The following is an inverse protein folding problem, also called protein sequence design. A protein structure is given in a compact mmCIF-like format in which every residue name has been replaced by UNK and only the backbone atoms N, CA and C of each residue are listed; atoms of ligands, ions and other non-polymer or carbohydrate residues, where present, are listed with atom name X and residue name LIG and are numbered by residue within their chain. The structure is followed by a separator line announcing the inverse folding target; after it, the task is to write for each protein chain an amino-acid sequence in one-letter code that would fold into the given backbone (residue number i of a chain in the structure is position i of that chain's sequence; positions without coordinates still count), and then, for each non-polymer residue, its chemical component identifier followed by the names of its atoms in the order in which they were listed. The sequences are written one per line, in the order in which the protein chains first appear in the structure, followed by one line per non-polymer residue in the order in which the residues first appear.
data_IF_785963650355
#
_entry.id   IF_785963650355
#
_cell.length_a   1.000
_cell.length_b   1.000
_cell.length_c   1.000
_cell.angle_alpha   90.00
_cell.angle_beta   90.00
_cell.angle_gamma   90.00
#
_symmetry.space_group_name_H-M   'P 1'
#
loop_
_entity.id
_entity.type
_entity.pdbx_description
1 polymer ?
#
# COMPACT_ATOMS: atom_id res chain seq x y z
N UNK A 1 -27.54 -14.15 -14.02
CA UNK A 1 -26.58 -14.29 -14.26
C UNK A 1 -25.39 -13.39 -15.00
N UNK A 2 -24.22 -13.52 -14.69
CA UNK A 2 -23.18 -12.48 -15.17
C UNK A 2 -22.43 -13.72 -16.51
N UNK A 3 -22.61 -12.47 -17.38
CA UNK A 3 -21.93 -13.15 -18.88
C UNK A 3 -20.10 -13.05 -19.03
N UNK A 4 -19.46 -12.37 -17.70
CA UNK A 4 -18.17 -12.81 -18.08
C UNK A 4 -17.56 -12.70 -16.00
N UNK A 5 -16.79 -13.58 -16.09
CA UNK A 5 -16.31 -13.51 -14.54
C UNK A 5 -15.10 -13.26 -15.14
N UNK A 6 -14.56 -12.75 -13.85
CA UNK A 6 -12.85 -12.38 -13.15
C UNK A 6 -12.41 -13.35 -12.00
N UNK A 7 -11.31 -13.97 -12.75
CA UNK A 7 -10.60 -14.93 -11.78
C UNK A 7 -9.13 -15.85 -12.27
N UNK A 8 -8.83 -16.05 -10.90
CA UNK A 8 -7.27 -16.15 -11.65
C UNK A 8 -7.28 -17.60 -11.85
N UNK A 9 -6.79 -18.42 -12.92
CA UNK A 9 -5.97 -19.28 -13.11
C UNK A 9 -6.62 -20.56 -12.85
N UNK A 10 -5.87 -20.71 -11.60
CA UNK A 10 -5.94 -22.02 -10.56
C UNK A 10 -7.01 -22.05 -9.76
N UNK A 11 -7.91 -20.83 -9.96
CA UNK A 11 -9.30 -21.14 -9.21
C UNK A 11 -10.40 -21.86 -10.28
N UNK A 12 -9.98 -21.21 -11.18
CA UNK A 12 -10.34 -21.84 -12.70
C UNK A 12 -10.66 -23.15 -13.09
N UNK A 13 -9.40 -23.51 -12.59
CA UNK A 13 -9.05 -24.96 -13.05
C UNK A 13 -9.18 -25.66 -11.81
N UNK A 14 -9.70 -25.55 -10.65
CA UNK A 14 -10.06 -26.06 -9.32
C UNK A 14 -11.35 -26.00 -9.84
N UNK A 15 -12.33 -25.15 -10.16
CA UNK A 15 -13.57 -25.47 -10.31
C UNK A 15 -14.00 -26.10 -11.48
N UNK A 16 -13.45 -26.10 -12.76
CA UNK A 16 -13.40 -27.01 -13.72
C UNK A 16 -13.48 -28.26 -13.57
N UNK A 17 -12.77 -28.66 -12.32
CA UNK A 17 -12.47 -30.30 -11.89
C UNK A 17 -13.38 -30.74 -10.97
N UNK A 18 -14.38 -29.52 -10.35
CA UNK A 18 -15.11 -30.07 -8.97
C UNK A 18 -16.40 -29.91 -9.97
N UNK A 19 -16.99 -28.79 -11.19
CA UNK A 19 -18.54 -29.19 -11.62
C UNK A 19 -18.53 -30.28 -12.54
N UNK A 20 -19.19 -31.48 -11.55
CA UNK A 20 -19.66 -32.78 -12.28
C UNK A 20 -20.85 -32.02 -13.06
N UNK A 21 -21.52 -31.28 -13.37
CA UNK A 21 -22.98 -30.46 -14.06
C UNK A 21 -22.66 -29.74 -15.55
N UNK A 22 -22.13 -30.14 -16.64
CA UNK A 22 -21.89 -29.46 -17.84
C UNK A 22 -23.00 -28.59 -18.28
N UNK A 23 -23.99 -27.93 -17.45
CA UNK A 23 -25.02 -27.55 -17.56
C UNK A 23 -24.83 -26.17 -17.87
N UNK A 24 -23.87 -25.45 -17.56
CA UNK A 24 -23.54 -24.27 -17.99
C UNK A 24 -22.50 -24.40 -19.66
N UNK A 25 -22.78 -23.14 -20.84
CA UNK A 25 -22.50 -23.73 -21.85
C UNK A 25 -20.74 -23.63 -21.51
N UNK A 26 -20.20 -23.69 -22.64
CA UNK A 26 -18.72 -23.52 -23.05
C UNK A 26 -18.36 -22.51 -22.76
N UNK A 27 -16.72 -22.19 -21.98
CA UNK A 27 -16.58 -21.21 -21.36
C UNK A 27 -14.85 -20.74 -22.01
N UNK A 28 -14.99 -19.76 -22.20
CA UNK A 28 -13.88 -19.73 -22.83
C UNK A 28 -12.68 -18.81 -21.97
N UNK A 29 -11.42 -18.58 -22.62
CA UNK A 29 -10.92 -17.13 -22.23
C UNK A 29 -10.73 -16.59 -22.88
N UNK A 30 -11.20 -14.89 -22.13
CA UNK A 30 -10.84 -13.50 -23.06
C UNK A 30 -9.72 -13.00 -22.63
N UNK A 31 -9.19 -12.68 -24.06
CA UNK A 31 -7.63 -12.12 -24.15
C UNK A 31 -7.92 -10.37 -24.35
N UNK A 32 -6.43 -9.93 -23.98
CA UNK A 32 -6.27 -8.93 -23.71
C UNK A 32 -6.90 -7.95 -25.46
N UNK A 33 -6.17 -8.94 -26.69
CA UNK A 33 -6.48 -8.63 -27.57
C UNK A 33 -8.02 -8.97 -28.45
N UNK A 34 -8.59 -8.80 -27.58
CA UNK A 34 -10.47 -9.64 -28.25
C UNK A 34 -10.27 -10.81 -28.51
N UNK A 35 -9.68 -11.89 -28.73
CA UNK A 35 -9.61 -13.30 -29.20
C UNK A 35 -10.03 -13.74 -28.07
N UNK A 36 -10.29 -14.98 -28.31
CA UNK A 36 -11.03 -16.52 -27.73
C UNK A 36 -10.45 -17.52 -27.45
N UNK A 37 -9.76 -17.79 -25.90
CA UNK A 37 -9.02 -19.02 -26.11
C UNK A 37 -9.72 -20.58 -25.16
N UNK A 38 -10.02 -21.60 -25.84
CA UNK A 38 -10.67 -22.44 -25.15
C UNK A 38 -9.72 -23.08 -23.87
N UNK A 39 -10.87 -23.70 -22.67
CA UNK A 39 -10.73 -23.60 -21.34
C UNK A 39 -9.63 -24.56 -21.50
N UNK A 40 -9.01 -25.56 -22.33
CA UNK A 40 -8.21 -26.95 -22.62
C UNK A 40 -6.89 -26.08 -22.71
N UNK A 41 -6.63 -24.77 -22.86
CA UNK A 41 -5.61 -24.32 -23.46
C UNK A 41 -5.15 -24.29 -22.03
N UNK A 42 -3.42 -24.88 -22.12
CA UNK A 42 -2.48 -25.34 -21.01
C UNK A 42 -2.22 -23.89 -20.31
N UNK A 43 -1.29 -22.69 -20.81
CA UNK A 43 -1.38 -21.85 -20.76
C UNK A 43 -1.92 -20.42 -21.50
N UNK A 44 -3.31 -19.99 -21.06
CA UNK A 44 -3.91 -19.63 -21.64
C UNK A 44 -3.19 -18.02 -21.68
N UNK A 45 -3.69 -16.94 -22.62
CA UNK A 45 -3.86 -15.24 -22.22
C UNK A 45 -4.05 -14.78 -20.75
N UNK A 46 -3.73 -13.93 -20.20
CA UNK A 46 -3.53 -13.38 -19.08
C UNK A 46 -4.06 -11.72 -19.28
N UNK A 47 -5.11 -11.24 -18.40
CA UNK A 47 -4.77 -9.98 -18.59
C UNK A 47 -3.63 -8.83 -17.63
N UNK A 48 -3.38 -9.69 -16.57
CA UNK A 48 -2.81 -8.97 -15.54
C UNK A 48 -2.13 -10.43 -14.50
N UNK A 49 -0.71 -10.53 -14.11
CA UNK A 49 -0.72 -11.19 -13.11
C UNK A 49 -0.42 -10.93 -11.89
N UNK A 50 -0.38 -11.46 -11.21
CA UNK A 50 0.12 -11.00 -9.57
C UNK A 50 1.31 -11.80 -9.07
N UNK A 51 2.42 -11.11 -9.03
CA UNK A 51 3.86 -11.66 -8.69
C UNK A 51 3.34 -12.05 -6.93
N UNK A 52 4.13 -13.03 -7.08
CA UNK A 52 4.35 -13.76 -5.51
C UNK A 52 4.66 -12.92 -4.44
N UNK A 53 4.32 -13.02 -3.05
CA UNK A 53 4.85 -12.31 -2.15
C UNK A 53 6.36 -13.01 -2.19
N UNK A 54 7.06 -12.18 -2.00
CA UNK A 54 8.48 -12.29 -1.78
C UNK A 54 9.85 -11.66 -0.77
N UNK A 55 10.67 -12.23 -0.63
CA UNK A 55 11.20 -11.75 0.61
C UNK A 55 12.55 -10.58 -0.09
N UNK A 56 12.16 -9.41 0.09
CA UNK A 56 13.46 -8.58 -0.52
C UNK A 56 14.39 -8.16 0.89
N UNK A 57 15.76 -8.10 0.60
CA UNK A 57 16.79 -8.02 1.44
C UNK A 57 17.43 -6.87 0.80
N UNK A 58 18.64 -6.49 1.92
CA UNK A 58 19.72 -5.18 0.89
C UNK A 58 20.06 -6.54 0.11
N UNK A 59 20.84 -5.75 -0.96
CA UNK A 59 22.06 -7.00 -1.70
C UNK A 59 23.30 -7.22 -0.59
N UNK A 60 23.61 -6.70 0.40
CA UNK A 60 24.82 -6.79 1.13
C UNK A 60 24.17 -8.54 2.16
N UNK A 61 23.10 -8.04 1.75
CA UNK A 61 22.37 -9.35 3.01
C UNK A 61 21.59 -10.76 2.27
N UNK A 62 22.08 -10.60 0.95
CA UNK A 62 21.00 -11.73 0.40
C UNK A 62 21.40 -13.12 0.31
N UNK A 63 23.55 -13.51 0.31
CA UNK A 63 24.03 -14.74 0.95
C UNK A 63 23.48 -15.18 2.25
N UNK A 64 23.31 -14.29 3.04
CA UNK A 64 22.71 -14.41 4.22
C UNK A 64 20.89 -14.72 4.40
N UNK A 65 19.94 -14.40 3.82
CA UNK A 65 18.97 -14.67 3.44
C UNK A 65 19.11 -16.25 2.98
N UNK A 66 19.84 -16.50 2.01
CA UNK A 66 19.97 -17.75 1.29
C UNK A 66 19.99 -19.03 2.74
N UNK A 67 20.68 -18.73 3.64
CA UNK A 67 21.46 -20.07 4.73
C UNK A 67 20.16 -20.18 5.22
N UNK A 68 19.81 -18.52 5.64
CA UNK A 68 18.63 -18.63 6.97
C UNK A 68 17.31 -19.17 6.43
N UNK A 69 17.24 -19.02 4.77
CA UNK A 69 15.59 -20.05 4.25
C UNK A 69 16.10 -21.50 3.66
N UNK A 70 17.67 -21.73 3.96
CA UNK A 70 18.23 -22.96 3.70
C UNK A 70 17.79 -23.70 4.89
N UNK A 71 17.77 -23.08 6.28
CA UNK A 71 17.73 -23.17 7.67
C UNK A 71 16.03 -23.47 8.22
N UNK A 72 15.37 -22.60 7.59
CA UNK A 72 13.94 -22.32 7.68
C UNK A 72 13.28 -23.27 6.50
N UNK A 73 13.28 -23.43 5.58
CA UNK A 73 12.67 -24.15 4.70
C UNK A 73 12.70 -25.68 5.49
N UNK A 74 14.07 -26.30 5.40
CA UNK A 74 14.08 -27.34 6.39
C UNK A 74 13.31 -27.98 7.09
N UNK A 75 12.90 -27.18 7.84
CA UNK A 75 12.33 -27.32 8.79
C UNK A 75 10.41 -27.86 8.65
N UNK A 76 10.53 -29.31 8.65
CA UNK A 76 9.62 -29.71 8.46
C UNK A 76 8.43 -30.15 9.53
N UNK A 77 6.85 -29.61 9.38
CA UNK A 77 6.21 -29.46 10.64
C UNK A 77 6.40 -30.71 11.60
N UNK A 78 7.30 -30.53 12.66
CA UNK A 78 7.13 -31.34 13.88
C UNK A 78 6.29 -31.44 14.66
N UNK A 79 6.26 -32.55 15.39
CA UNK A 79 5.54 -32.95 16.02
C UNK A 79 4.80 -32.17 17.30
N UNK A 80 6.10 -31.23 17.40
CA UNK A 80 5.71 -30.06 18.13
C UNK A 80 5.71 -28.52 17.82
N UNK A 81 4.45 -28.33 17.14
CA UNK A 81 4.35 -27.05 16.61
C UNK A 81 4.87 -25.69 17.02
N UNK A 82 4.94 -25.56 18.65
CA UNK A 82 5.47 -24.46 19.32
C UNK A 82 6.28 -23.96 19.61
N UNK A 83 7.42 -24.90 20.18
CA UNK A 83 8.15 -24.47 19.99
C UNK A 83 9.68 -24.28 19.52
N UNK A 84 9.49 -23.73 18.21
CA UNK A 84 10.48 -24.21 17.09
C UNK A 84 10.44 -22.58 16.67
N UNK A 85 11.51 -21.92 16.91
CA UNK A 85 11.59 -20.45 16.15
C UNK A 85 11.19 -20.75 14.87
N UNK A 86 11.99 -21.74 13.97
CA UNK A 86 11.83 -21.94 12.54
C UNK A 86 10.75 -21.71 12.04
N UNK A 87 10.05 -22.73 12.96
CA UNK A 87 8.17 -22.79 12.06
C UNK A 87 7.54 -21.97 12.22
N UNK A 88 8.00 -21.23 13.55
CA UNK A 88 6.81 -19.65 13.78
C UNK A 88 7.86 -18.29 13.11
N UNK A 89 8.71 -18.74 12.38
CA UNK A 89 9.72 -18.05 11.45
C UNK A 89 9.08 -18.75 9.57
N UNK A 90 8.69 -19.72 9.63
CA UNK A 90 8.37 -19.93 9.02
C UNK A 90 7.08 -19.75 8.75
N UNK A 91 5.98 -19.90 9.60
CA UNK A 91 4.41 -19.05 9.12
C UNK A 91 4.50 -17.75 9.19
N UNK A 92 5.29 -17.02 10.38
CA UNK A 92 5.41 -15.46 9.53
C UNK A 92 5.64 -14.89 8.54
N UNK A 93 6.74 -15.40 7.90
CA UNK A 93 6.96 -15.34 6.21
C UNK A 93 6.11 -15.69 5.27
N UNK A 94 5.34 -17.05 5.99
CA UNK A 94 4.50 -17.62 4.61
C UNK A 94 3.80 -17.90 5.08
N UNK A 95 2.52 -17.36 5.68
CA UNK A 95 1.54 -17.67 6.42
C UNK A 95 0.07 -18.02 5.27
N UNK A 96 0.17 -18.27 4.35
CA UNK A 96 -0.32 -18.33 3.11
C UNK A 96 0.11 -19.48 1.90
N UNK A 97 1.41 -19.59 2.12
CA UNK A 97 1.98 -20.55 0.96
C UNK A 97 2.73 -21.27 1.19
N UNK A 98 2.84 -22.43 0.72
CA UNK A 98 2.87 -23.99 1.23
C UNK A 98 4.73 -24.17 1.81
N UNK A 99 5.00 -23.53 0.51
CA UNK A 99 7.16 -23.55 0.38
C UNK A 99 7.53 -22.41 -0.09
N UNK A 100 8.47 -21.60 0.50
CA UNK A 100 8.89 -20.93 0.43
C UNK A 100 10.20 -21.68 -0.44
N UNK A 101 10.11 -20.78 -1.72
CA UNK A 101 11.34 -21.40 -2.81
C UNK A 101 12.29 -20.29 -2.96
N UNK A 102 13.32 -20.89 -3.25
CA UNK A 102 14.59 -20.13 -3.66
C UNK A 102 14.60 -19.41 -4.93
N UNK A 103 14.82 -18.42 -5.21
CA UNK A 103 14.59 -17.79 -6.72
C UNK A 103 16.62 -18.16 -7.80
N UNK A 104 16.02 -18.60 -8.53
CA UNK A 104 17.28 -18.93 -9.69
C UNK A 104 18.27 -17.80 -9.36
N UNK A 105 17.63 -16.81 -9.87
CA UNK A 105 18.41 -15.78 -9.79
C UNK A 105 18.33 -14.44 -8.70
N UNK A 106 18.93 -13.39 -8.32
CA UNK A 106 18.39 -12.49 -7.33
C UNK A 106 18.24 -11.30 -8.38
N UNK A 107 16.79 -10.79 -7.99
CA UNK A 107 16.10 -9.88 -9.16
C UNK A 107 16.29 -8.53 -7.98
N UNK A 108 16.40 -7.12 -8.30
CA UNK A 108 15.81 -5.81 -7.98
C UNK A 108 14.21 -5.96 -7.92
N UNK A 109 13.84 -4.99 -7.17
CA UNK A 109 12.37 -5.23 -6.86
C UNK A 109 11.37 -4.70 -8.38
N UNK A 110 12.01 -3.70 -9.04
CA UNK A 110 11.40 -3.07 -9.90
C UNK A 110 11.27 -3.96 -11.34
N UNK A 111 12.37 -5.25 -11.37
CA UNK A 111 12.61 -6.02 -12.41
C UNK A 111 11.62 -7.17 -12.05
N UNK A 112 11.70 -7.59 -10.76
CA UNK A 112 10.82 -8.47 -10.15
C UNK A 112 9.06 -8.33 -10.56
N UNK A 113 8.93 -7.23 -10.27
CA UNK A 113 7.84 -6.89 -10.65
C UNK A 113 7.29 -6.00 -12.27
N UNK A 114 8.36 -5.93 -12.89
CA UNK A 114 8.22 -5.59 -14.11
C UNK A 114 7.74 -7.05 -14.96
N UNK A 115 8.43 -8.39 -14.55
CA UNK A 115 8.16 -9.50 -14.91
C UNK A 115 6.91 -9.88 -15.04
N UNK A 116 6.46 -9.82 -13.97
CA UNK A 116 4.67 -10.03 -14.05
C UNK A 116 4.01 -9.25 -14.92
N UNK A 117 3.38 -10.00 -15.73
CA UNK A 117 2.47 -9.39 -16.89
C UNK A 117 1.37 -8.22 -16.39
N UNK A 118 1.56 -6.85 -17.06
CA UNK A 118 1.09 -5.78 -17.12
C UNK A 118 0.41 -5.84 -15.25
N UNK A 119 1.05 -6.14 -14.41
CA UNK A 119 1.30 -5.85 -13.38
C UNK A 119 1.76 -4.42 -13.27
N UNK A 120 2.79 -3.87 -13.22
CA UNK A 120 2.74 -2.16 -13.69
C UNK A 120 1.88 -1.19 -13.98
N UNK A 121 1.64 -1.59 -15.15
CA UNK A 121 0.72 -0.63 -16.13
C UNK A 121 -0.22 -0.49 -15.40
N UNK A 122 -1.38 -2.03 -14.88
CA UNK A 122 -2.41 -2.15 -13.99
C UNK A 122 -2.14 -1.20 -12.90
N UNK A 123 -1.31 -1.30 -12.13
CA UNK A 123 -1.60 -0.17 -10.88
C UNK A 123 -1.32 1.30 -11.44
N UNK A 124 -0.64 1.64 -12.56
CA UNK A 124 -0.48 2.74 -12.76
C UNK A 124 -1.99 4.09 -13.35
N UNK A 125 -2.23 2.76 -14.21
CA UNK A 125 -3.38 2.89 -14.72
C UNK A 125 -4.99 2.85 -14.22
N UNK A 126 -5.04 3.02 -12.49
CA UNK A 126 -6.70 2.73 -11.80
C UNK A 126 -7.67 3.76 -11.78
N UNK A 127 -7.13 4.79 -12.00
CA UNK A 127 -7.84 6.18 -12.51
C UNK A 127 -8.20 5.95 -14.13
N UNK A 128 -9.50 5.25 -14.47
CA UNK A 128 -10.27 5.29 -15.68
C UNK A 128 -11.09 6.90 -15.50
N UNK A 129 -11.07 7.14 -14.30
CA UNK A 129 -11.48 8.57 -13.52
C UNK A 129 -10.41 9.14 -14.21
N UNK A 130 -10.64 10.84 -14.58
CA UNK A 130 -9.51 11.65 -14.50
C UNK A 130 -9.02 12.45 -12.83
N UNK A 131 -8.87 11.60 -12.03
CA UNK A 131 -7.93 11.99 -10.87
C UNK A 131 -6.90 12.66 -10.86
N UNK A 132 -5.89 12.75 -11.59
CA UNK A 132 -4.76 13.47 -12.11
C UNK A 132 -4.73 14.47 -11.41
N UNK A 133 -5.84 15.19 -11.16
CA UNK A 133 -6.09 16.43 -10.81
C UNK A 133 -6.74 16.43 -8.85
N UNK A 134 -7.21 15.41 -8.58
CA UNK A 134 -7.31 15.00 -7.41
C UNK A 134 -6.37 14.69 -6.41
N UNK A 135 -5.43 15.42 -5.60
CA UNK A 135 -4.90 14.93 -4.44
C UNK A 135 -5.46 15.57 -3.19
N UNK A 136 -5.38 14.90 -2.02
CA UNK A 136 -5.75 15.42 -0.78
C UNK A 136 -4.07 15.37 -0.32
N UNK A 137 -4.28 17.37 0.00
CA UNK A 137 -3.52 18.04 0.74
C UNK A 137 -3.44 17.59 1.97
N UNK A 138 -2.45 17.13 2.94
CA UNK A 138 -2.82 16.83 4.23
C UNK A 138 -1.51 17.58 5.09
N UNK A 139 -2.41 18.92 5.73
CA UNK A 139 -1.22 19.66 6.67
C UNK A 139 -0.49 19.27 7.82
N UNK A 140 0.49 19.15 7.74
CA UNK A 140 1.28 18.25 8.93
C UNK A 140 2.43 19.77 9.69
N UNK A 141 2.36 19.50 11.25
CA UNK A 141 3.60 20.72 11.64
C UNK A 141 4.79 19.76 11.05
N UNK A 142 5.79 21.02 10.81
CA UNK A 142 6.91 20.40 10.35
C UNK A 142 7.27 19.62 11.50
N UNK A 143 9.03 18.48 10.45
CA UNK A 143 9.53 17.19 11.43
C UNK A 143 8.88 16.30 11.65
N UNK A 144 8.30 15.40 12.64
CA UNK A 144 7.86 14.54 12.89
C UNK A 144 6.62 13.97 12.37
N UNK A 145 5.78 14.87 12.23
CA UNK A 145 4.37 14.87 11.65
C UNK A 145 4.56 14.58 10.39
N UNK A 146 5.46 15.29 9.74
CA UNK A 146 5.33 15.48 8.22
C UNK A 146 6.24 14.46 7.41
N UNK A 147 7.11 13.88 8.40
CA UNK A 147 7.48 12.30 8.01
C UNK A 147 6.98 11.07 7.97
N UNK A 148 5.56 11.06 9.38
CA UNK A 148 4.87 10.21 9.57
C UNK A 148 3.74 10.42 7.83
N UNK A 149 3.53 11.44 7.41
CA UNK A 149 2.47 11.69 6.52
C UNK A 149 3.10 11.20 4.96
N UNK A 150 4.77 11.71 5.13
CA UNK A 150 5.23 11.23 3.73
C UNK A 150 5.69 9.73 3.63
N UNK A 151 5.39 9.17 4.75
CA UNK A 151 5.34 7.32 4.54
C UNK A 151 4.20 7.25 4.46
N UNK A 152 3.37 7.69 4.90
CA UNK A 152 1.51 6.95 4.84
C UNK A 152 1.22 7.49 3.24
N UNK A 153 1.78 8.82 2.71
CA UNK A 153 1.47 8.64 1.00
C UNK A 153 2.13 7.90 0.18
N UNK A 154 3.76 7.50 0.56
CA UNK A 154 4.55 6.30 -0.21
C UNK A 154 3.41 5.07 0.03
N UNK A 155 2.83 4.68 1.28
CA UNK A 155 2.17 3.27 1.54
C UNK A 155 0.72 3.28 0.47
N UNK A 156 -0.01 4.65 1.03
CA UNK A 156 -0.97 4.59 0.37
C UNK A 156 -1.04 4.54 -1.26
N UNK A 157 -0.07 5.26 -2.05
CA UNK A 157 0.17 4.77 -3.59
C UNK A 157 0.75 3.40 -3.88
N UNK A 158 1.50 3.11 -3.36
CA UNK A 158 2.01 1.47 -2.85
C UNK A 158 0.73 0.49 -3.37
N UNK A 159 -0.47 1.06 -2.17
CA UNK A 159 -1.38 0.03 -2.36
C UNK A 159 -2.29 0.46 -3.49
N UNK A 160 -2.47 1.82 -4.08
CA UNK A 160 -3.50 1.95 -5.19
C UNK A 160 -4.73 2.88 -4.39
N UNK A 161 -4.26 3.39 -3.06
CA UNK A 161 -5.08 4.34 -2.71
C UNK A 161 -5.35 5.72 -3.42
N UNK A 162 -6.68 5.71 -4.03
CA UNK A 162 -6.72 6.85 -4.88
C UNK A 162 -7.57 8.19 -4.07
N UNK A 163 -7.74 9.33 -3.80
CA UNK A 163 -6.87 9.67 -4.71
C UNK A 163 -5.29 9.96 -3.60
N UNK A 164 -4.24 10.56 -4.65
CA UNK A 164 -3.12 10.78 -4.10
C UNK A 164 -2.74 11.46 -2.92
N UNK A 165 -2.03 11.66 -1.84
CA UNK A 165 -1.36 11.98 -1.08
C UNK A 165 -0.66 13.25 -0.94
N UNK A 166 -0.55 14.36 -0.66
CA UNK A 166 0.00 15.40 -0.37
C UNK A 166 0.76 16.40 0.73
N UNK A 167 1.60 16.23 1.06
CA UNK A 167 1.43 16.50 2.79
C UNK A 167 2.17 18.36 2.80
N UNK A 168 1.87 18.64 3.21
CA UNK A 168 2.11 20.07 3.30
C UNK A 168 2.41 20.75 4.19
N UNK A 169 3.23 22.09 4.84
CA UNK A 169 3.48 21.95 5.71
C UNK A 169 3.83 24.15 5.74
N UNK A 170 2.94 24.92 6.84
CA UNK A 170 2.74 26.16 6.67
C UNK A 170 4.23 27.21 6.86
N UNK A 171 5.26 26.49 6.49
CA UNK A 171 6.56 26.92 6.51
C UNK A 171 6.90 26.83 4.97
N UNK A 172 6.33 26.24 4.42
CA UNK A 172 6.58 25.90 2.90
C UNK A 172 5.78 27.19 1.92
N UNK A 173 5.39 27.85 2.34
CA UNK A 173 4.07 28.67 2.26
C UNK A 173 4.79 30.10 1.16
N UNK A 174 6.30 30.02 0.95
CA UNK A 174 6.70 31.10 -0.04
C UNK A 174 8.54 30.37 -0.71
N UNK A 175 7.87 29.79 -2.11
CA UNK A 175 8.65 29.58 -2.87
C UNK A 175 9.34 28.54 -3.20
N UNK A 176 8.95 26.98 -3.90
CA UNK A 176 9.46 26.68 -5.00
C UNK A 176 9.08 25.36 -5.46
N UNK A 177 8.28 24.76 -6.55
CA UNK A 177 8.55 23.74 -6.94
C UNK A 177 9.54 22.90 -7.01
N UNK A 178 9.72 22.27 -6.25
CA UNK A 178 10.67 21.47 -6.40
C UNK A 178 10.34 20.26 -6.92
N UNK A 179 9.89 20.01 -8.40
CA UNK A 179 10.26 18.23 -9.27
C UNK A 179 12.05 18.10 -9.37
N UNK A 180 11.40 17.18 -8.21
CA UNK A 180 13.14 16.30 -7.69
C UNK A 180 12.08 14.68 -7.63
N UNK A 181 12.31 13.43 -8.20
CA UNK A 181 13.18 12.67 -9.07
C UNK A 181 12.74 11.80 -7.69
N UNK A 182 12.42 10.60 -7.80
CA UNK A 182 12.94 9.57 -7.39
C UNK A 182 14.24 9.40 -7.28
N UNK A 183 14.42 9.23 -5.78
CA UNK A 183 15.48 8.43 -4.88
C UNK A 183 15.13 8.24 -3.91
N UNK A 184 16.19 6.69 -3.36
CA UNK A 184 16.03 6.00 -2.31
C UNK A 184 15.81 5.96 -1.11
N UNK A 185 15.46 6.16 -0.55
CA UNK A 185 15.76 5.65 1.57
C UNK A 185 16.67 5.07 1.92
N UNK A 186 18.05 5.45 1.91
CA UNK A 186 19.38 4.98 3.00
C UNK A 186 19.27 5.66 4.04
N UNK A 187 19.03 3.83 4.98
CA UNK A 187 18.24 4.85 6.52
C UNK A 187 19.87 5.01 7.11
N UNK A 188 20.28 6.01 7.24
CA UNK A 188 20.94 6.77 8.65
C UNK A 188 20.32 6.62 9.89
N UNK A 189 20.45 5.95 10.99
CA UNK A 189 19.82 6.40 11.91
C UNK A 189 20.81 7.52 12.90
N UNK A 190 20.09 8.97 13.41
CA UNK A 190 20.40 9.42 14.26
C UNK A 190 20.04 9.97 15.31
N UNK A 191 19.77 9.52 16.27
CA UNK A 191 19.00 10.25 17.45
C UNK A 191 19.53 11.45 18.02
N UNK A 192 18.30 11.95 17.53
CA UNK A 192 18.40 13.55 17.66
C UNK A 192 17.09 13.87 19.18
N UNK A 193 18.30 14.29 20.49
CA UNK A 193 17.95 14.42 21.48
C UNK A 193 16.31 15.79 21.86
N UNK A 194 15.65 15.47 22.71
CA UNK A 194 14.52 16.20 22.76
C UNK A 194 14.56 17.36 23.49
N UNK A 195 14.82 18.63 23.02
CA UNK A 195 14.73 19.77 23.92
C UNK A 195 13.27 20.76 23.67
N UNK A 196 11.91 20.08 24.76
CA UNK A 196 10.95 20.62 24.60
C UNK A 196 10.69 22.06 25.76
N UNK A 197 11.01 22.66 24.87
CA UNK A 197 10.44 23.84 25.78
C UNK A 197 9.31 24.97 24.33
N UNK A 198 7.73 24.93 25.07
CA UNK A 198 6.96 25.86 24.89
C UNK A 198 6.53 26.82 23.68
N UNK A 199 6.68 25.21 22.46
CA UNK A 199 5.98 26.04 20.79
C UNK A 199 4.64 25.18 20.93
N UNK A 200 3.57 25.05 21.56
CA UNK A 200 2.92 24.29 20.46
C UNK A 200 1.45 24.97 20.28
N UNK A 201 1.11 26.57 21.09
CA UNK A 201 0.09 26.83 20.86
C UNK A 201 -0.27 27.54 18.89
N UNK A 202 1.28 27.73 18.90
CA UNK A 202 1.87 28.59 17.57
C UNK A 202 1.35 27.95 16.32
N UNK A 203 1.34 26.95 16.48
CA UNK A 203 1.55 25.33 15.15
C UNK A 203 0.15 25.15 14.68
N UNK A 204 -0.53 24.95 15.81
CA UNK A 204 -1.57 24.24 15.42
C UNK A 204 -2.79 25.16 14.90
N UNK A 205 -2.40 26.67 14.89
CA UNK A 205 -3.24 27.89 14.20
C UNK A 205 -2.60 28.29 12.91
N UNK A 206 -1.74 27.52 12.46
CA UNK A 206 -1.26 27.72 10.89
C UNK A 206 -1.75 26.95 10.01
N UNK A 207 -1.84 25.20 10.46
CA UNK A 207 -2.67 24.59 9.46
C UNK A 207 -4.04 24.82 9.51
N UNK A 208 -4.87 25.57 10.66
CA UNK A 208 -6.05 25.93 10.73
C UNK A 208 -6.74 27.22 9.73
N UNK A 209 -5.49 28.32 9.38
CA UNK A 209 -5.14 29.21 8.37
C UNK A 209 -5.35 28.36 6.70
N UNK A 210 -4.16 27.87 7.09
CA UNK A 210 -4.38 26.69 5.47
C UNK A 210 -5.81 26.01 5.06
N UNK A 211 -6.07 25.48 5.73
CA UNK A 211 -7.63 25.15 5.50
C UNK A 211 -8.30 26.03 5.56
N UNK A 212 -8.90 26.95 6.07
CA UNK A 212 -9.46 28.04 5.45
C UNK A 212 -9.47 28.91 4.39
N UNK A 213 -8.28 28.47 3.52
CA UNK A 213 -7.53 29.56 2.64
C UNK A 213 -7.57 28.12 0.96
N UNK A 214 -7.64 27.09 1.66
CA UNK A 214 -8.09 26.09 0.63
C UNK A 214 -6.96 25.77 0.03
N UNK A 215 -5.57 26.01 1.06
CA UNK A 215 -4.20 25.24 0.77
C UNK A 215 -3.47 23.99 1.14
N UNK A 216 -4.99 23.46 2.48
CA UNK A 216 -4.92 21.87 2.59
C UNK A 216 -6.28 22.07 2.64
N UNK A 217 -6.62 20.24 2.71
CA UNK A 217 -7.74 19.67 2.87
C UNK A 217 -7.95 18.53 4.13
N UNK A 218 -7.32 18.34 4.64
CA UNK A 218 -7.35 17.88 6.00
C UNK A 218 -5.62 18.18 7.09
N UNK A 219 -6.10 18.58 8.51
CA UNK A 219 -5.24 18.72 9.02
C UNK A 219 -4.98 17.60 10.22
N UNK A 220 -3.77 17.03 11.06
CA UNK A 220 -3.56 16.56 11.94
C UNK A 220 -4.07 17.44 13.22
N UNK A 221 -5.19 16.90 13.94
CA UNK A 221 -5.73 17.89 15.50
C UNK A 221 -5.44 17.11 16.16
N UNK A 222 -4.00 17.28 17.41
CA UNK A 222 -4.05 17.14 18.71
C UNK A 222 -5.42 16.65 19.35
N UNK A 223 -5.56 15.38 19.96
CA UNK A 223 -7.12 15.37 20.77
C UNK A 223 -7.05 16.58 21.92
N UNK A 224 -5.94 17.09 22.57
CA UNK A 224 -6.52 18.00 23.60
C UNK A 224 -6.29 19.56 23.31
N UNK A 225 -6.54 19.51 21.75
CA UNK A 225 -6.62 21.07 21.30
C UNK A 225 -8.23 20.55 20.28
N UNK A 226 -9.12 19.70 20.10
CA UNK A 226 -9.92 19.37 19.24
C UNK A 226 -11.12 20.29 19.33
N UNK A 227 -11.11 20.70 20.50
CA UNK A 227 -11.92 22.11 20.97
C UNK A 227 -11.87 23.45 20.17
N UNK A 228 -11.00 23.55 20.37
CA UNK A 228 -10.38 24.77 20.41
C UNK A 228 -10.25 25.19 18.72
N UNK A 229 -10.01 24.22 17.82
CA UNK A 229 -9.36 24.64 16.19
C UNK A 229 -10.85 24.24 15.73
N UNK A 230 -11.94 23.57 16.22
CA UNK A 230 -13.54 23.86 16.01
C UNK A 230 -13.93 24.92 15.91
N UNK A 231 -13.63 25.78 16.89
CA UNK A 231 -13.89 27.09 17.59
C UNK A 231 -13.61 28.25 16.88
N UNK A 232 -12.67 27.68 16.42
CA UNK A 232 -11.38 28.94 15.38
C UNK A 232 -11.70 29.02 13.91
N UNK A 233 -12.58 27.73 13.13
CA UNK A 233 -13.14 27.75 12.04
C UNK A 233 -14.75 27.80 12.05
N UNK A 234 -14.95 28.75 11.18
CA UNK A 234 -16.70 29.40 11.30
C UNK A 234 -17.54 28.13 10.59
N UNK A 235 -16.47 27.10 9.88
CA UNK A 235 -17.34 26.49 9.01
C UNK A 235 -17.68 25.22 9.13
N UNK A 236 -16.26 24.49 10.40
CA UNK A 236 -16.47 23.14 10.88
C UNK A 236 -17.26 23.18 12.21
N UNK A 237 -17.91 24.54 12.76
CA UNK A 237 -18.76 24.92 13.46
C UNK A 237 -19.56 23.49 14.10
N UNK A 238 -19.81 23.11 12.77
CA UNK A 238 -21.38 22.26 12.77
C UNK A 238 -20.86 20.36 13.11
N UNK A 239 -19.01 20.49 13.30
CA UNK A 239 -18.67 19.24 13.45
C UNK A 239 -18.46 19.13 15.15
N UNK A 240 -18.52 20.41 16.27
CA UNK A 240 -18.60 20.24 17.66
C UNK A 240 -19.11 19.56 18.42
N UNK A 241 -20.51 18.81 17.89
CA UNK A 241 -21.32 17.93 18.52
C UNK A 241 -21.13 16.62 17.94
N UNK A 242 -20.33 16.02 17.28
CA UNK A 242 -20.44 14.90 16.70
C UNK A 242 -19.51 14.06 17.77
N UNK A 243 -19.46 13.02 17.82
CA UNK A 243 -18.93 12.43 18.29
C UNK A 243 -17.89 11.46 18.26
N UNK A 244 -16.54 11.52 18.72
CA UNK A 244 -15.30 10.81 18.24
C UNK A 244 -15.79 9.65 17.13
N UNK A 245 -16.62 8.97 17.34
CA UNK A 245 -16.79 7.69 16.73
C UNK A 245 -18.12 8.09 15.36
N UNK A 246 -18.65 9.22 15.46
CA UNK A 246 -19.38 9.72 14.53
C UNK A 246 -18.47 10.86 13.07
N UNK A 247 -17.01 11.18 13.78
CA UNK A 247 -16.31 11.48 12.65
C UNK A 247 -15.31 11.03 11.70
N UNK A 248 -15.24 9.20 12.66
CA UNK A 248 -14.65 8.07 11.66
C UNK A 248 -15.36 7.78 10.48
N UNK A 249 -16.95 8.27 10.23
CA UNK A 249 -17.55 7.52 9.60
C UNK A 249 -17.96 8.97 8.28
N UNK A 250 -17.07 9.94 8.47
CA UNK A 250 -17.14 10.70 7.52
C UNK A 250 -16.22 11.09 6.77
N UNK A 251 -14.88 10.59 7.15
CA UNK A 251 -13.96 10.47 6.33
C UNK A 251 -13.63 8.69 5.63
#
# INVERSE_FOLDING_TARGET
MGDVGWMRLDDWRVHEKTVTNKACGEFFFLCPNGTVQLTSTPNPCVWVSQPLPTLVVRSALSQVLTHFLTEVGTSLPTSDPVSSWRWVTRNLISPYTRYITQLENEFTPNYYLAEATNYLTASEDESGCDYSHHVIRFCTDPGQDRSKCDQLAHIARAYGVVPDIECVSPSEGHGTKSSQGHETIESQGQESKESSQGGGAMRSDSCAQMLSRGEADLMSVRTDRYADALRSNSHLRHLINMSPLQLLMVL
#
